data_IF_013468584035
#
_entry.id   IF_013468584035
#
_cell.length_a   1.000
_cell.length_b   1.000
_cell.length_c   1.000
_cell.angle_alpha   90.00
_cell.angle_beta   90.00
_cell.angle_gamma   90.00
#
_symmetry.space_group_name_H-M   'P 1'
#
loop_
_entity.id
_entity.type
_entity.pdbx_description
1 polymer ?
#
# COMPACT_ATOMS: atom_id res chain seq x y z
N UNK A 1 2.07 -0.79 -15.62
CA UNK A 1 0.78 -1.18 -14.46
C UNK A 1 0.68 -0.48 -13.33
N UNK A 2 -0.71 0.32 -13.47
CA UNK A 2 -0.99 1.55 -12.55
C UNK A 2 -1.24 1.54 -11.32
N UNK A 3 -0.10 0.72 -10.85
CA UNK A 3 -0.33 0.62 -9.01
C UNK A 3 -0.08 2.13 -8.22
N UNK A 4 -0.70 2.16 -7.43
CA UNK A 4 -0.73 3.21 -6.56
C UNK A 4 -1.20 2.89 -4.97
N UNK A 5 0.28 2.87 -4.36
CA UNK A 5 0.27 2.82 -2.63
C UNK A 5 -0.25 3.73 -2.24
N UNK A 6 -1.45 4.11 -1.75
CA UNK A 6 -1.80 5.03 -0.40
C UNK A 6 -1.19 4.45 1.23
N UNK A 7 -0.63 5.49 1.58
CA UNK A 7 -0.32 5.43 2.72
C UNK A 7 -1.76 6.09 3.59
N UNK A 8 -2.25 6.10 4.99
CA UNK A 8 -3.00 6.18 5.56
C UNK A 8 -2.59 6.39 7.33
N UNK A 9 -2.51 7.24 7.83
CA UNK A 9 -2.08 7.62 9.06
C UNK A 9 -3.66 8.39 9.85
N UNK A 10 -4.56 8.11 10.02
CA UNK A 10 -5.74 8.62 10.31
C UNK A 10 -6.20 9.82 9.27
N UNK A 11 -5.15 10.23 8.21
CA UNK A 11 -5.73 11.03 6.90
C UNK A 11 -4.36 10.62 5.70
N UNK A 12 -5.02 10.46 4.46
CA UNK A 12 -3.99 10.31 3.50
C UNK A 12 -2.91 11.46 3.31
N UNK A 13 -1.91 10.29 3.66
CA UNK A 13 -0.61 10.95 3.99
C UNK A 13 0.48 10.79 2.59
N UNK A 14 0.49 10.17 2.07
CA UNK A 14 0.78 10.12 0.34
C UNK A 14 0.06 9.34 -0.16
N UNK A 15 0.82 9.38 -1.46
CA UNK A 15 0.14 7.85 -2.61
C UNK A 15 1.52 8.10 -3.17
N UNK A 16 1.96 6.42 -3.29
CA UNK A 16 3.30 6.29 -4.28
C UNK A 16 2.67 5.72 -5.48
N UNK A 17 2.99 6.19 -6.62
CA UNK A 17 2.82 5.50 -7.83
C UNK A 17 3.70 4.31 -7.83
N UNK A 18 3.41 2.99 -7.87
CA UNK A 18 4.35 1.75 -7.83
C UNK A 18 4.19 1.41 -9.04
N UNK A 19 5.52 1.36 -10.08
CA UNK A 19 5.67 0.62 -11.19
C UNK A 19 5.91 -0.86 -10.29
N UNK A 20 5.10 -1.51 -10.73
CA UNK A 20 5.31 -2.74 -10.07
C UNK A 20 4.42 -4.22 -11.44
N UNK A 21 5.39 -5.31 -11.27
CA UNK A 21 4.91 -6.10 -12.82
C UNK A 21 4.00 -6.67 -12.26
N UNK A 22 3.48 -6.99 -10.94
CA UNK A 22 2.81 -8.17 -10.06
C UNK A 22 1.89 -7.92 -8.58
N UNK A 23 1.42 -8.14 -8.42
CA UNK A 23 0.60 -7.74 -6.90
C UNK A 23 1.60 -8.08 -5.80
N UNK A 24 2.36 -9.20 -6.21
CA UNK A 24 3.23 -9.58 -4.95
C UNK A 24 4.97 -8.76 -4.52
N UNK A 25 5.29 -8.03 -5.64
CA UNK A 25 6.12 -7.13 -5.96
C UNK A 25 5.42 -6.17 -5.05
N UNK A 26 4.41 -5.73 -5.64
CA UNK A 26 3.49 -4.26 -4.78
C UNK A 26 3.49 -3.90 -3.22
N UNK A 27 3.09 -5.58 -2.66
CA UNK A 27 2.66 -5.89 -1.65
C UNK A 27 4.19 -5.88 -0.60
N UNK A 28 5.17 -6.37 -1.36
CA UNK A 28 6.19 -6.65 -0.81
C UNK A 28 7.65 -5.06 -0.77
N UNK A 29 7.22 -3.99 -1.41
CA UNK A 29 7.14 -2.44 -1.46
C UNK A 29 6.28 -2.14 -0.20
N UNK A 30 5.33 -2.32 -0.21
CA UNK A 30 4.25 -1.71 0.67
C UNK A 30 4.42 -2.54 1.77
N UNK A 31 4.91 -3.51 2.14
CA UNK A 31 5.62 -3.91 3.43
C UNK A 31 6.84 -2.98 4.09
N UNK A 32 7.26 -2.85 3.11
CA UNK A 32 8.83 -2.08 3.57
C UNK A 32 8.24 -0.79 3.97
N UNK A 33 7.27 -0.13 3.46
CA UNK A 33 6.78 1.22 3.63
C UNK A 33 5.31 1.11 5.19
N UNK A 34 5.18 -0.03 5.76
CA UNK A 34 4.34 -0.69 6.15
C UNK A 34 4.40 -0.05 7.89
N UNK A 35 5.73 0.19 8.07
CA UNK A 35 6.62 0.01 9.24
C UNK A 35 5.74 1.22 10.14
N UNK A 36 5.13 1.98 10.03
CA UNK A 36 4.53 3.15 11.06
C UNK A 36 3.22 3.52 10.67
N UNK A 37 2.60 3.09 9.54
CA UNK A 37 1.43 3.40 9.23
C UNK A 37 0.00 1.74 8.03
N UNK A 38 -0.57 2.40 7.84
CA UNK A 38 -1.72 1.50 7.01
C UNK A 38 -1.57 2.11 5.82
N UNK A 39 -1.39 0.81 4.84
CA UNK A 39 -0.83 1.10 3.45
C UNK A 39 -2.17 0.22 2.21
N UNK A 40 -3.08 1.06 1.95
CA UNK A 40 -4.15 0.46 1.06
C UNK A 40 -2.93 0.50 -0.51
N UNK A 41 -3.12 -0.67 -1.48
CA UNK A 41 -2.33 -1.12 -2.42
C UNK A 41 -3.51 -0.97 -3.13
N UNK A 42 -3.68 0.28 -4.74
CA UNK A 42 -4.77 -0.04 -5.31
C UNK A 42 -4.20 -0.17 -6.87
N UNK A 43 -4.93 -0.90 -7.45
CA UNK A 43 -4.07 -0.94 -9.23
C UNK A 43 -5.88 -0.26 -9.88
N UNK A 44 -5.56 1.02 -10.71
CA UNK A 44 -6.45 2.11 -10.86
C UNK A 44 -7.43 1.85 -10.18
N UNK A 45 -8.62 0.79 -10.42
CA UNK A 45 -9.97 1.29 -9.34
C UNK A 45 -9.83 -0.10 -8.92
N UNK A 46 -9.08 -0.90 -9.09
CA UNK A 46 -9.22 -1.97 -8.03
C UNK A 46 -8.09 -2.09 -6.64
N UNK A 47 -8.77 -2.20 -5.79
CA UNK A 47 -7.93 -2.31 -4.92
C UNK A 47 -7.64 -3.75 -4.41
N UNK A 48 -5.97 -3.63 -4.71
CA UNK A 48 -5.04 -5.37 -4.62
C UNK A 48 -5.22 -5.76 -3.41
N UNK A 49 -4.53 -5.22 -2.31
CA UNK A 49 -4.13 -4.97 -0.83
C UNK A 49 -4.77 -4.11 0.04
N UNK A 50 -4.97 -4.26 1.46
CA UNK A 50 -5.00 -3.53 2.35
C UNK A 50 -3.88 -3.99 3.19
N UNK A 51 -2.88 -3.88 3.33
CA UNK A 51 -2.09 -3.77 4.61
C UNK A 51 -2.01 -2.84 5.79
N UNK A 52 -2.90 -3.47 6.78
CA UNK A 52 -2.90 -3.09 8.00
C UNK A 52 -2.02 -3.26 8.67
N UNK A 53 -1.57 -1.91 9.38
CA UNK A 53 -1.01 -2.89 10.82
C UNK A 53 -1.31 -3.46 11.55
N UNK A 54 -1.06 -4.36 11.89
CA UNK A 54 -1.18 -5.23 12.92
C UNK A 54 -0.92 -4.87 14.21
N UNK A 55 -1.20 -4.00 14.89
CA UNK A 55 -0.94 -3.56 15.64
C UNK A 55 -1.60 -4.08 17.09
N UNK A 56 -0.25 -5.21 17.37
CA UNK A 56 -0.32 -6.26 18.58
C UNK A 56 -0.92 -5.48 19.32
N UNK A 57 -2.01 -5.42 20.07
CA UNK A 57 -2.36 -4.96 21.79
C UNK A 57 -1.66 -5.64 22.72
#
# INVERSE_FOLDING_TARGET
MDYRAYSQDGHISGVQELDCADDDEAKAKATQMLDRHDLELWQRDRRVAVLKRHTRQ
#
